data_IF_140556261892
#
_entry.id   IF_140556261892
#
_cell.length_a   1.000
_cell.length_b   1.000
_cell.length_c   1.000
_cell.angle_alpha   90.00
_cell.angle_beta   90.00
_cell.angle_gamma   90.00
#
_symmetry.space_group_name_H-M   'P 1'
#
loop_
_entity.id
_entity.type
_entity.pdbx_description
1 polymer ?
#
# COMPACT_ATOMS: atom_id res chain seq x y z
N UNK A 1 -9.65 -37.02 31.55
CA UNK A 1 -10.95 -36.56 31.96
C UNK A 1 -11.88 -35.51 30.65
N UNK A 2 -11.75 -35.93 29.72
CA UNK A 2 -13.30 -35.64 29.22
C UNK A 2 -13.88 -34.50 29.67
N UNK A 3 -14.14 -33.06 28.56
CA UNK A 3 -15.41 -33.15 28.50
C UNK A 3 -15.02 -32.24 27.20
N UNK A 4 -15.65 -32.23 25.83
CA UNK A 4 -15.72 -32.13 24.70
C UNK A 4 -17.50 -30.72 24.79
N UNK A 5 -17.45 -30.23 24.19
CA UNK A 5 -18.79 -29.75 23.92
C UNK A 5 -19.11 -29.33 22.36
N UNK A 6 -19.31 -29.90 21.65
CA UNK A 6 -20.30 -29.62 20.30
C UNK A 6 -21.81 -29.09 20.43
N UNK A 7 -21.97 -28.32 19.29
CA UNK A 7 -23.21 -27.70 19.05
C UNK A 7 -23.85 -28.09 18.08
N UNK A 8 -24.66 -28.82 17.39
CA UNK A 8 -24.88 -28.84 16.15
C UNK A 8 -26.60 -28.48 16.28
N UNK A 9 -26.73 -27.61 14.93
CA UNK A 9 -28.04 -27.54 14.06
C UNK A 9 -29.62 -27.69 14.62
N UNK A 10 -30.04 -26.66 13.78
CA UNK A 10 -31.51 -26.58 12.76
C UNK A 10 -31.47 -25.44 11.76
N UNK A 11 -31.76 -25.24 11.05
CA UNK A 11 -32.65 -26.48 9.94
C UNK A 11 -33.90 -25.91 9.31
N UNK A 12 -34.23 -25.09 8.58
CA UNK A 12 -35.75 -24.91 8.36
C UNK A 12 -35.49 -24.39 6.72
N UNK A 13 -35.85 -25.36 5.52
CA UNK A 13 -36.82 -24.91 4.36
C UNK A 13 -37.58 -25.18 4.32
N UNK A 14 -38.59 -24.08 3.44
CA UNK A 14 -40.24 -24.08 3.13
C UNK A 14 -39.62 -24.32 1.58
N UNK A 15 -40.81 -25.10 0.44
CA UNK A 15 -41.02 -25.05 -0.77
C UNK A 15 -42.61 -24.21 -0.96
N UNK A 16 -42.41 -23.50 -1.96
CA UNK A 16 -44.20 -23.48 -2.31
C UNK A 16 -44.19 -23.23 -3.73
N UNK A 17 -45.09 -24.13 -4.77
CA UNK A 17 -44.55 -24.50 -6.27
C UNK A 17 -46.17 -23.77 -6.51
N UNK A 18 -46.48 -23.14 -7.80
CA UNK A 18 -47.31 -23.18 -9.00
C UNK A 18 -47.73 -21.28 -8.92
N UNK A 19 -48.53 -20.97 -10.09
CA UNK A 19 -48.77 -21.70 -11.31
C UNK A 19 -48.54 -20.74 -12.19
N UNK A 20 -48.49 -21.35 -13.52
CA UNK A 20 -48.48 -20.50 -15.06
C UNK A 20 -49.93 -19.64 -15.37
N UNK A 21 -49.79 -18.37 -15.95
CA UNK A 21 -50.24 -17.88 -16.92
C UNK A 21 -49.54 -16.63 -17.44
N UNK A 22 -49.60 -16.92 -18.87
CA UNK A 22 -48.96 -16.55 -19.95
C UNK A 22 -50.81 -16.28 -20.73
N UNK A 23 -51.05 -15.08 -21.96
CA UNK A 23 -50.11 -14.08 -22.55
C UNK A 23 -50.85 -12.90 -22.48
N UNK A 24 -50.02 -12.46 -23.55
CA UNK A 24 -50.85 -11.16 -24.39
C UNK A 24 -49.41 -10.44 -25.10
N UNK A 25 -49.43 -9.93 -26.15
CA UNK A 25 -48.54 -9.55 -27.20
C UNK A 25 -48.16 -8.34 -27.22
N UNK A 26 -47.84 -7.35 -26.62
CA UNK A 26 -47.31 -5.92 -26.77
C UNK A 26 -45.81 -5.47 -27.98
N UNK A 27 -46.18 -4.71 -29.36
CA UNK A 27 -44.73 -4.98 -30.15
C UNK A 27 -44.21 -3.58 -29.51
N UNK A 28 -42.93 -3.29 -28.91
CA UNK A 28 -42.24 -2.40 -28.66
C UNK A 28 -40.91 -2.67 -29.04
N UNK A 29 -40.51 -1.51 -30.16
CA UNK A 29 -38.98 -1.54 -30.14
C UNK A 29 -38.36 -1.60 -28.68
N UNK A 30 -37.49 -2.70 -28.36
CA UNK A 30 -36.48 -2.75 -27.74
C UNK A 30 -35.33 -2.63 -28.22
N UNK A 31 -34.29 -1.36 -28.31
CA UNK A 31 -33.36 -1.08 -28.40
C UNK A 31 -32.61 -1.96 -27.55
N UNK A 32 -31.95 -2.97 -28.11
CA UNK A 32 -31.11 -3.44 -27.34
C UNK A 32 -30.07 -3.18 -27.80
N UNK A 33 -29.27 -2.08 -26.84
CA UNK A 33 -28.32 -1.51 -26.51
C UNK A 33 -27.54 -3.07 -26.38
N UNK A 34 -27.08 -3.49 -27.03
CA UNK A 34 -25.99 -4.52 -26.43
C UNK A 34 -24.50 -3.60 -25.80
N UNK A 35 -24.80 -2.59 -24.18
CA UNK A 35 -23.63 -2.88 -23.39
C UNK A 35 -22.87 -4.30 -23.78
N UNK A 36 -21.72 -3.84 -24.48
CA UNK A 36 -20.58 -4.91 -24.98
C UNK A 36 -19.48 -3.94 -24.00
N UNK A 37 -19.52 -4.56 -22.86
CA UNK A 37 -18.40 -3.42 -21.92
C UNK A 37 -17.13 -3.69 -23.21
N UNK A 38 -16.82 -2.28 -23.54
CA UNK A 38 -15.78 -1.35 -23.88
C UNK A 38 -14.63 -2.60 -23.47
N UNK A 39 -14.22 -3.24 -24.46
CA UNK A 39 -12.70 -4.13 -24.03
C UNK A 39 -11.65 -2.67 -23.36
N UNK A 40 -11.47 -3.01 -22.13
CA UNK A 40 -10.89 -2.25 -21.14
C UNK A 40 -9.32 -2.16 -21.95
N UNK A 41 -8.47 -1.43 -22.46
CA UNK A 41 -7.67 -1.25 -23.09
C UNK A 41 -6.35 -1.78 -22.33
N UNK A 42 -6.21 -2.71 -22.34
CA UNK A 42 -4.76 -3.20 -21.48
C UNK A 42 -3.24 -2.63 -22.02
N UNK A 43 -2.73 -2.09 -21.28
CA UNK A 43 -1.36 -1.72 -21.34
C UNK A 43 0.09 -1.87 -21.05
N UNK A 44 0.64 -2.24 -20.89
CA UNK A 44 2.06 -2.24 -20.21
C UNK A 44 2.39 -1.16 -19.93
N UNK A 45 3.37 -1.55 -18.58
CA UNK A 45 4.04 -0.39 -17.66
C UNK A 45 4.76 0.34 -18.62
N UNK A 46 5.14 1.46 -18.56
CA UNK A 46 5.55 2.50 -19.29
C UNK A 46 5.03 3.16 -21.01
N UNK A 47 3.83 2.38 -21.51
CA UNK A 47 2.79 2.65 -22.12
C UNK A 47 2.08 3.80 -21.69
N UNK A 48 1.73 4.54 -22.84
CA UNK A 48 0.82 6.04 -22.56
C UNK A 48 -0.76 5.57 -22.86
N UNK A 49 -1.31 5.78 -22.14
CA UNK A 49 -3.21 6.27 -22.33
C UNK A 49 -3.40 7.54 -22.48
N UNK A 50 -4.07 7.73 -23.50
CA UNK A 50 -4.77 8.97 -23.74
C UNK A 50 -6.43 8.81 -23.22
N UNK A 51 -6.66 10.06 -22.30
CA UNK A 51 -7.78 9.87 -20.98
C UNK A 51 -8.73 11.27 -21.81
N UNK A 52 -9.49 11.18 -22.06
CA UNK A 52 -10.32 12.23 -22.34
C UNK A 52 -10.62 13.54 -21.37
N UNK A 53 -10.65 14.50 -21.45
CA UNK A 53 -10.53 15.79 -20.48
C UNK A 53 -9.57 15.12 -19.25
N UNK A 54 -8.26 14.85 -19.43
CA UNK A 54 -7.32 14.48 -18.35
C UNK A 54 -5.78 14.68 -19.29
N UNK A 55 -5.87 14.15 -20.94
CA UNK A 55 -4.55 13.71 -21.43
C UNK A 55 -3.85 12.61 -21.25
N UNK A 56 -2.38 12.69 -21.45
CA UNK A 56 -1.98 11.37 -21.39
C UNK A 56 -1.41 11.17 -19.98
N UNK A 57 -1.64 9.55 -19.77
CA UNK A 57 -1.19 9.41 -18.12
C UNK A 57 -0.52 7.73 -18.93
N UNK A 58 0.42 7.99 -17.93
CA UNK A 58 1.65 6.91 -18.16
C UNK A 58 1.70 6.26 -16.26
N UNK A 59 1.87 5.16 -16.49
CA UNK A 59 2.41 4.37 -15.02
C UNK A 59 3.82 3.50 -15.56
N UNK A 60 4.59 4.21 -15.13
CA UNK A 60 6.20 3.89 -15.55
C UNK A 60 6.57 2.39 -15.04
N UNK A 61 6.76 2.82 -13.98
CA UNK A 61 6.76 1.45 -12.78
C UNK A 61 6.05 1.08 -11.66
N UNK A 62 5.78 0.24 -11.03
CA UNK A 62 5.35 -0.62 -9.48
C UNK A 62 6.13 -1.09 -9.31
N UNK A 63 6.43 -0.90 -7.87
CA UNK A 63 7.52 -1.58 -6.59
C UNK A 63 6.15 -2.08 -5.42
N UNK A 64 6.51 -3.19 -4.81
CA UNK A 64 5.51 -3.19 -3.48
C UNK A 64 6.62 -2.68 -2.46
N UNK A 65 5.80 -2.52 -1.68
CA UNK A 65 6.37 -2.09 -0.13
C UNK A 65 5.89 -2.41 0.74
N UNK A 66 6.00 -2.49 2.14
CA UNK A 66 5.44 -2.83 3.07
C UNK A 66 5.17 -1.65 4.17
N UNK A 67 5.49 -0.59 4.01
CA UNK A 67 5.37 0.50 4.65
C UNK A 67 6.25 1.72 3.57
N UNK A 68 5.56 2.88 3.61
CA UNK A 68 5.97 4.36 3.29
C UNK A 68 6.10 5.32 4.30
N UNK A 69 7.47 6.20 3.75
CA UNK A 69 6.62 7.29 4.47
C UNK A 69 6.55 8.72 3.66
N UNK A 70 5.32 9.37 4.17
CA UNK A 70 5.01 10.59 3.21
C UNK A 70 5.55 11.64 3.93
N UNK A 71 5.64 12.73 3.13
CA UNK A 71 5.74 14.26 3.73
C UNK A 71 4.50 15.13 3.63
N UNK A 72 4.02 15.31 4.46
CA UNK A 72 2.83 16.28 4.51
C UNK A 72 3.64 17.80 5.16
N UNK A 73 3.19 17.92 6.46
CA UNK A 73 3.46 19.33 7.30
C UNK A 73 4.63 18.17 8.35
N UNK A 74 4.24 16.95 8.48
CA UNK A 74 5.58 15.95 9.06
C UNK A 74 5.70 14.99 8.39
N UNK A 75 6.82 13.94 8.54
CA UNK A 75 6.69 12.73 7.91
C UNK A 75 5.75 11.73 8.86
N UNK A 76 5.00 11.04 8.01
CA UNK A 76 4.38 10.23 8.66
C UNK A 76 4.79 8.79 7.75
N UNK A 77 4.74 7.86 8.74
CA UNK A 77 4.43 6.36 8.50
C UNK A 77 3.26 5.92 7.94
N UNK A 78 2.78 5.29 6.99
CA UNK A 78 2.44 4.66 6.59
C UNK A 78 2.53 2.84 6.65
N UNK A 79 1.75 2.06 7.15
CA UNK A 79 2.15 0.99 7.53
C UNK A 79 1.41 0.23 7.53
N UNK A 80 0.28 -0.54 6.68
CA UNK A 80 -0.65 -1.25 6.85
C UNK A 80 -1.01 -2.39 7.47
N UNK A 81 -1.71 -3.37 8.51
CA UNK A 81 -1.54 -4.18 9.13
C UNK A 81 -1.56 -5.67 8.35
N UNK A 82 -2.54 -5.76 7.65
CA UNK A 82 -2.83 -6.84 6.75
C UNK A 82 -2.85 -6.83 5.14
N UNK A 83 -1.77 -5.86 4.74
CA UNK A 83 -1.97 -5.21 3.18
C UNK A 83 -0.02 -4.90 2.94
N UNK A 84 -0.39 -5.09 1.93
CA UNK A 84 1.28 -4.21 1.25
C UNK A 84 0.82 -3.44 0.76
N UNK A 85 1.98 -2.12 -0.13
CA UNK A 85 1.66 -0.74 -0.54
C UNK A 85 2.38 -1.24 -1.91
N UNK A 86 1.27 -1.00 -3.41
CA UNK A 86 1.34 -0.89 -4.54
C UNK A 86 1.73 0.59 -4.63
N UNK A 87 2.94 1.03 -4.94
CA UNK A 87 4.18 1.86 -4.96
C UNK A 87 3.91 2.67 -6.74
N UNK A 88 3.42 2.95 -7.35
CA UNK A 88 3.14 3.29 -8.70
C UNK A 88 3.96 4.91 -8.98
N UNK A 89 4.87 4.55 -9.94
CA UNK A 89 5.69 5.73 -10.31
C UNK A 89 4.70 5.97 -11.85
N UNK A 90 4.72 7.21 -12.02
CA UNK A 90 3.91 7.33 -13.67
C UNK A 90 4.14 9.46 -13.66
N UNK A 91 4.08 9.70 -15.01
CA UNK A 91 3.31 11.01 -15.68
C UNK A 91 2.35 11.01 -15.82
N UNK A 92 1.58 12.73 -15.32
CA UNK A 92 0.44 12.81 -15.16
C UNK A 92 0.86 14.20 -15.89
N UNK A 93 -0.31 15.03 -16.70
CA UNK A 93 -0.01 16.51 -17.09
C UNK A 93 -0.33 17.48 -15.89
N UNK A 94 0.75 18.22 -15.99
CA UNK A 94 1.06 18.82 -14.99
C UNK A 94 -0.15 19.98 -14.26
N UNK A 95 -1.03 20.11 -15.18
CA UNK A 95 -2.20 21.33 -15.28
C UNK A 95 -3.32 20.41 -14.33
N UNK A 96 -3.10 19.11 -14.30
CA UNK A 96 -4.38 18.64 -13.20
C UNK A 96 -3.89 18.28 -12.02
N UNK A 97 -5.11 18.50 -11.84
CA UNK A 97 -4.67 18.44 -10.14
C UNK A 97 -4.93 16.93 -9.23
N UNK A 98 -3.59 16.61 -9.11
CA UNK A 98 -3.91 14.60 -8.59
C UNK A 98 -4.93 14.70 -7.54
N UNK A 99 -5.47 15.66 -6.47
CA UNK A 99 -6.27 15.23 -5.63
C UNK A 99 -7.60 15.08 -6.21
N UNK A 100 -8.05 15.32 -6.93
CA UNK A 100 -9.44 15.30 -7.29
C UNK A 100 -9.60 14.79 -8.34
N UNK A 101 -8.84 14.65 -9.38
CA UNK A 101 -8.40 14.42 -10.90
C UNK A 101 -8.14 13.02 -11.34
N UNK A 102 -7.31 12.37 -10.29
CA UNK A 102 -6.61 11.33 -10.82
C UNK A 102 -7.00 9.99 -8.86
N UNK A 103 -7.77 8.83 -9.52
CA UNK A 103 -7.86 8.08 -9.16
C UNK A 103 -7.48 6.46 -9.56
N UNK A 104 -6.79 5.97 -8.95
CA UNK A 104 -6.12 4.66 -9.12
C UNK A 104 -6.64 3.63 -8.33
N UNK A 105 -6.83 2.63 -8.78
CA UNK A 105 -7.45 0.98 -7.45
C UNK A 105 -6.11 0.16 -8.75
N UNK A 106 -6.35 -0.78 -7.90
CA UNK A 106 -5.79 -2.52 -7.63
C UNK A 106 -6.67 -3.29 -8.58
N UNK A 107 -6.69 -3.58 -9.23
CA UNK A 107 -7.64 -4.84 -10.01
C UNK A 107 -6.62 -6.23 -9.91
N UNK A 108 -7.08 -7.33 -8.91
CA UNK A 108 -6.29 -8.35 -8.59
C UNK A 108 -8.06 -9.43 -9.27
N UNK A 109 -7.26 -10.61 -10.05
CA UNK A 109 -7.93 -11.66 -11.07
C UNK A 109 -9.45 -11.50 -11.25
N UNK A 110 -9.28 -9.61 -11.99
CA UNK A 110 -10.42 -8.95 -11.87
C UNK A 110 -11.20 -8.29 -11.10
N UNK A 111 -10.89 -8.22 -9.82
CA UNK A 111 -11.93 -7.64 -8.76
C UNK A 111 -11.11 -6.32 -8.92
N UNK A 112 -11.91 -5.52 -8.66
CA UNK A 112 -11.35 -3.87 -8.08
C UNK A 112 -11.10 -3.97 -6.61
N UNK A 113 -9.91 -3.97 -6.60
CA UNK A 113 -9.56 -3.36 -4.62
C UNK A 113 -9.42 -2.07 -4.43
N UNK A 114 -10.41 -2.01 -4.02
CA UNK A 114 -10.32 -0.11 -3.68
C UNK A 114 -9.63 -0.42 -2.32
N UNK A 115 -8.27 0.96 -2.83
CA UNK A 115 -8.00 0.87 -1.35
C UNK A 115 -7.74 1.74 -0.73
N UNK A 116 -7.99 1.30 0.67
CA UNK A 116 -8.21 1.98 1.63
C UNK A 116 -7.27 3.13 2.46
N UNK A 117 -6.18 3.23 1.52
CA UNK A 117 -5.35 4.82 1.54
C UNK A 117 -4.62 4.98 -0.36
N UNK A 118 -5.03 6.00 -0.92
CA UNK A 118 -3.94 6.40 -1.74
C UNK A 118 -3.36 7.94 -0.90
N UNK A 119 -2.21 8.02 -1.41
CA UNK A 119 -1.20 8.94 -0.47
C UNK A 119 -0.32 9.46 -1.84
N UNK A 120 0.50 11.01 -2.27
CA UNK A 120 0.69 11.58 -3.15
C UNK A 120 1.65 12.12 -2.06
N UNK A 121 3.15 11.23 -3.18
CA UNK A 121 4.37 11.70 -2.06
C UNK A 121 5.42 12.96 -2.63
N UNK A 122 5.26 13.22 -4.38
CA UNK A 122 5.75 14.49 -4.69
C UNK A 122 5.39 15.36 -5.54
N UNK A 123 5.40 16.33 -5.78
CA UNK A 123 4.69 17.35 -6.77
C UNK A 123 5.88 17.01 -8.47
N UNK A 124 7.02 17.34 -8.04
CA UNK A 124 7.63 16.74 -9.42
C UNK A 124 7.88 15.54 -9.83
N UNK A 125 7.20 14.30 -9.52
CA UNK A 125 7.14 12.82 -10.03
C UNK A 125 6.12 12.25 -9.19
N UNK A 126 5.29 11.93 -9.94
CA UNK A 126 3.75 11.64 -8.87
C UNK A 126 4.01 10.46 -9.01
N UNK A 127 3.99 10.32 -7.42
CA UNK A 127 3.97 8.67 -7.04
C UNK A 127 2.50 8.63 -5.97
N UNK A 128 1.88 7.34 -6.44
CA UNK A 128 1.08 7.15 -5.63
C UNK A 128 0.97 5.56 -4.98
N UNK A 129 0.32 5.80 -4.10
CA UNK A 129 0.07 3.94 -3.26
C UNK A 129 -0.90 4.08 -2.85
N UNK A 130 -0.87 2.34 -3.02
CA UNK A 130 -2.24 1.47 -3.31
C UNK A 130 -1.97 0.46 -2.61
N UNK A 131 -3.19 0.61 -1.11
CA UNK A 131 -2.92 -0.85 -0.11
C UNK A 131 -4.00 -2.01 -0.75
N UNK A 132 -3.00 -3.26 -1.15
CA UNK A 132 -3.43 -4.18 -1.71
C UNK A 132 -3.15 -5.28 -0.63
N UNK A 133 -4.34 -6.06 -0.32
CA UNK A 133 -4.41 -7.63 0.44
C UNK A 133 -3.04 -8.77 0.04
N UNK A 134 -2.62 -8.62 1.36
CA UNK A 134 -1.36 -10.24 1.08
C UNK A 134 -1.86 -11.43 0.81
N UNK A 135 -2.65 -11.61 -0.38
CA UNK A 135 -3.40 -12.87 -0.87
C UNK A 135 -2.18 -13.32 -2.63
N UNK A 136 -2.86 -14.38 -2.45
CA UNK A 136 -2.37 -15.28 -3.96
C UNK A 136 -3.17 -14.67 -4.88
N UNK A 137 -2.69 -14.40 -6.21
CA UNK A 137 -3.43 -13.59 -7.35
C UNK A 137 -2.68 -14.32 -8.72
N UNK A 138 -3.61 -14.74 -9.39
CA UNK A 138 -2.98 -14.55 -10.88
C UNK A 138 -3.00 -14.02 -11.63
N UNK A 139 -3.93 -12.75 -11.73
CA UNK A 139 -3.44 -12.04 -12.58
C UNK A 139 -3.62 -10.52 -11.70
N UNK A 140 -2.86 -9.31 -12.44
CA UNK A 140 -2.79 -7.92 -11.50
C UNK A 140 -2.18 -6.81 -12.14
N UNK A 141 -3.35 -5.67 -12.04
CA UNK A 141 -3.42 -4.68 -13.09
C UNK A 141 -3.20 -2.92 -12.08
N UNK A 142 -3.21 -2.02 -12.69
CA UNK A 142 -3.52 -0.61 -12.14
C UNK A 142 -4.70 0.03 -13.28
N UNK A 143 -5.27 0.11 -12.72
CA UNK A 143 -6.57 1.07 -13.21
C UNK A 143 -6.96 1.86 -12.82
N UNK A 144 -7.09 3.22 -13.56
CA UNK A 144 -7.47 4.90 -13.55
C UNK A 144 -8.79 4.69 -13.27
N UNK A 145 -9.50 4.94 -11.97
CA UNK A 145 -10.74 5.49 -12.67
C UNK A 145 -11.26 6.42 -12.86
N UNK A 146 -10.84 7.00 -14.01
CA UNK A 146 -11.69 7.88 -14.97
C UNK A 146 -11.68 7.95 -16.59
N UNK A 147 -12.84 8.16 -17.25
CA UNK A 147 -13.03 8.07 -18.82
C UNK A 147 -12.71 6.65 -18.83
N UNK A 148 -12.45 6.19 -20.16
CA UNK A 148 -12.20 4.48 -20.27
C UNK A 148 -11.79 3.40 -19.67
N UNK A 149 -10.99 3.87 -18.43
CA UNK A 149 -10.52 3.47 -17.31
C UNK A 149 -9.53 2.60 -17.55
N UNK A 150 -8.26 3.08 -18.50
CA UNK A 150 -7.03 2.26 -19.06
C UNK A 150 -6.63 1.86 -17.99
N UNK A 151 -6.27 0.24 -17.88
CA UNK A 151 -5.64 -0.51 -17.17
C UNK A 151 -4.23 -0.96 -17.61
N UNK A 152 -3.10 -0.84 -16.62
CA UNK A 152 -1.89 -1.23 -17.39
C UNK A 152 -1.52 -2.44 -16.16
N UNK A 153 -1.30 -3.90 -17.01
CA UNK A 153 -1.13 -5.11 -16.19
C UNK A 153 0.76 -5.16 -15.48
N UNK A 154 0.27 -5.81 -14.61
CA UNK A 154 1.39 -6.07 -13.41
C UNK A 154 2.32 -6.82 -13.94
N UNK A 155 3.75 -6.77 -13.74
CA UNK A 155 4.95 -7.95 -14.63
C UNK A 155 4.60 -8.73 -13.51
N UNK A 156 4.52 -10.14 -14.10
CA UNK A 156 4.85 -11.39 -13.26
C UNK A 156 5.50 -11.33 -12.20
N UNK A 157 6.95 -10.84 -11.80
CA UNK A 157 7.44 -10.89 -10.79
C UNK A 157 6.76 -9.51 -9.71
N UNK A 158 6.33 -8.77 -10.17
CA UNK A 158 5.19 -8.00 -9.18
C UNK A 158 3.89 -8.32 -8.80
N UNK A 159 3.32 -9.50 -9.07
CA UNK A 159 2.32 -10.34 -9.02
C UNK A 159 2.17 -11.44 -8.19
N UNK A 160 3.57 -12.23 -8.57
CA UNK A 160 3.29 -13.25 -7.30
C UNK A 160 4.45 -12.33 -5.71
N UNK A 161 4.47 -11.52 -5.97
CA UNK A 161 4.80 -10.64 -4.25
C UNK A 161 4.13 -10.60 -3.73
N UNK A 162 3.03 -10.22 -4.43
CA UNK A 162 1.61 -9.24 -3.54
C UNK A 162 1.08 -10.46 -2.64
N UNK A 163 1.75 -11.98 -2.40
CA UNK A 163 1.39 -12.77 -1.80
C UNK A 163 1.97 -12.83 -0.78
N UNK A 164 3.38 -12.47 -0.58
CA UNK A 164 4.54 -12.46 0.12
C UNK A 164 5.20 -10.77 0.67
N UNK A 165 4.66 -10.58 1.84
CA UNK A 165 4.87 -9.32 2.95
C UNK A 165 6.54 -9.65 3.02
N UNK A 166 7.70 -8.37 3.10
CA UNK A 166 7.86 -8.39 4.00
C UNK A 166 7.81 -8.35 5.73
N UNK A 167 8.34 -8.74 6.82
CA UNK A 167 8.03 -8.93 7.78
C UNK A 167 8.79 -8.71 9.14
N UNK A 168 8.68 -6.90 9.62
CA UNK A 168 9.92 -6.81 10.89
C UNK A 168 9.45 -6.64 11.90
N UNK A 169 10.77 -7.73 12.57
CA UNK A 169 10.90 -7.23 14.00
C UNK A 169 11.92 -6.24 14.74
N UNK A 170 11.55 -4.86 15.08
CA UNK A 170 12.57 -4.51 15.73
C UNK A 170 13.19 -5.66 16.96
N UNK A 171 14.20 -5.51 17.50
CA UNK A 171 15.39 -6.29 18.11
C UNK A 171 15.91 -5.79 19.31
N UNK A 172 16.36 -4.35 18.95
CA UNK A 172 16.69 -3.60 20.01
C UNK A 172 17.01 -2.19 18.98
N UNK A 173 17.04 -0.94 19.92
CA UNK A 173 17.85 0.51 19.50
C UNK A 173 18.06 0.89 20.61
N UNK A 174 18.92 1.79 20.25
CA UNK A 174 19.99 2.61 20.92
C UNK A 174 20.34 3.61 20.81
N UNK A 175 20.43 4.19 21.98
CA UNK A 175 20.63 6.07 21.34
C UNK A 175 22.01 6.27 22.00
N UNK A 176 23.35 6.61 21.56
CA UNK A 176 24.79 6.74 22.01
C UNK A 176 25.14 7.99 21.20
N UNK A 177 26.43 8.38 22.22
CA UNK A 177 27.15 9.21 21.62
C UNK A 177 28.28 8.42 21.02
N UNK A 178 28.76 8.94 20.04
CA UNK A 178 30.11 8.29 19.02
C UNK A 178 30.79 9.73 18.29
N UNK A 179 32.05 9.94 18.85
CA UNK A 179 32.49 10.80 18.39
C UNK A 179 32.29 12.37 18.26
N UNK A 180 31.47 12.94 19.39
CA UNK A 180 30.25 14.45 19.91
C UNK A 180 29.97 14.46 19.22
N UNK A 181 28.98 12.94 18.17
CA UNK A 181 27.39 13.21 17.73
C UNK A 181 26.54 12.16 18.52
N UNK A 182 25.39 12.46 18.92
CA UNK A 182 24.44 11.44 19.15
C UNK A 182 23.88 10.28 17.69
N UNK A 183 24.32 9.25 17.77
CA UNK A 183 23.57 8.47 16.87
C UNK A 183 22.03 7.12 17.10
N UNK A 184 21.36 6.57 16.71
CA UNK A 184 21.24 6.18 16.54
C UNK A 184 20.80 4.43 15.86
N UNK A 185 21.49 3.64 16.87
CA UNK A 185 21.77 2.27 16.80
C UNK A 185 20.57 1.60 16.53
N UNK A 186 20.05 0.68 15.29
CA UNK A 186 18.64 0.06 15.12
C UNK A 186 19.10 -1.47 15.29
N UNK A 187 18.33 -2.47 15.57
CA UNK A 187 18.85 -3.76 14.83
C UNK A 187 17.55 -4.35 14.85
N UNK A 188 17.27 -4.96 13.80
CA UNK A 188 16.30 -5.43 12.71
C UNK A 188 16.27 -6.90 12.14
N UNK A 189 15.26 -7.18 12.74
CA UNK A 189 14.83 -8.78 11.67
C UNK A 189 14.04 -8.84 10.64
N UNK A 190 14.30 -9.39 9.98
CA UNK A 190 13.00 -9.75 8.78
C UNK A 190 12.74 -10.79 9.16
N UNK A 191 11.14 -11.37 9.45
CA UNK A 191 11.01 -12.94 10.02
C UNK A 191 10.43 -13.18 8.46
N UNK A 192 9.71 -12.54 7.08
CA UNK A 192 9.20 -12.85 6.48
C UNK A 192 10.11 -13.43 5.61
N UNK A 193 9.58 -13.84 4.28
CA UNK A 193 9.89 -14.42 3.46
C UNK A 193 10.91 -13.97 2.08
N UNK A 194 10.66 -12.42 2.39
CA UNK A 194 10.84 -11.77 0.90
C UNK A 194 11.54 -10.65 1.68
N UNK A 195 12.83 -9.78 0.86
CA UNK A 195 13.37 -8.55 0.95
C UNK A 195 12.50 -7.68 1.24
N UNK A 196 13.38 -6.62 2.17
CA UNK A 196 12.16 -5.78 1.99
C UNK A 196 13.29 -4.41 2.74
N UNK A 197 13.02 -2.86 2.92
CA UNK A 197 13.15 -1.98 3.53
C UNK A 197 11.94 -1.53 4.63
N UNK A 198 13.48 -1.74 6.11
CA UNK A 198 12.73 -1.30 6.94
C UNK A 198 12.49 0.30 6.98
N UNK A 199 11.40 0.76 7.25
CA UNK A 199 11.37 2.27 7.31
C UNK A 199 10.62 2.72 9.18
N UNK A 200 10.92 4.35 9.64
CA UNK A 200 10.69 4.65 10.47
C UNK A 200 10.99 6.42 10.45
N UNK A 201 10.59 6.78 11.55
CA UNK A 201 10.70 8.01 11.67
C UNK A 201 11.46 8.10 12.68
N UNK A 202 12.83 9.14 13.02
CA UNK A 202 13.47 9.65 14.37
C UNK A 202 12.92 11.31 14.71
N UNK A 203 11.99 11.45 15.85
CA UNK A 203 11.67 12.69 15.76
C UNK A 203 11.95 13.18 17.31
N UNK A 204 11.91 14.32 17.21
CA UNK A 204 11.99 15.26 18.70
C UNK A 204 10.93 15.48 19.03
N UNK A 205 10.31 14.98 20.39
CA UNK A 205 9.21 15.03 20.80
C UNK A 205 8.59 16.54 21.13
N UNK A 206 9.10 17.34 21.20
CA UNK A 206 8.87 18.90 21.11
C UNK A 206 8.87 19.94 20.43
N UNK A 207 9.17 19.35 19.11
CA UNK A 207 9.81 20.15 17.60
C UNK A 207 9.03 18.94 16.50
N UNK A 208 7.64 19.42 16.20
CA UNK A 208 7.24 18.74 15.30
C UNK A 208 7.64 18.27 13.43
N UNK A 209 8.19 19.85 13.19
CA UNK A 209 9.07 19.55 12.15
C UNK A 209 10.56 18.77 12.16
N UNK A 210 10.85 18.45 13.26
CA UNK A 210 12.20 17.85 13.38
C UNK A 210 12.20 16.31 13.46
N UNK A 211 11.80 15.78 12.46
CA UNK A 211 11.97 14.39 12.15
C UNK A 211 13.43 14.23 11.21
N UNK A 212 13.26 12.55 11.38
CA UNK A 212 14.12 12.20 9.99
C UNK A 212 13.84 10.71 9.78
N UNK A 213 13.85 10.68 8.46
CA UNK A 213 13.33 9.56 7.69
C UNK A 213 14.42 7.76 7.89
N UNK A 214 13.89 7.37 8.66
CA UNK A 214 14.68 5.81 8.69
C UNK A 214 14.46 4.76 7.59
N UNK A 215 15.69 4.71 6.90
CA UNK A 215 15.45 3.63 5.71
C UNK A 215 16.59 3.19 5.77
N UNK A 216 16.66 1.32 5.36
CA UNK A 216 17.77 0.48 5.49
C UNK A 216 17.23 -1.06 4.87
N UNK A 217 17.99 -1.78 4.10
CA UNK A 217 17.37 -3.10 3.34
C UNK A 217 17.76 -3.69 4.78
N UNK A 218 16.46 -4.69 4.92
CA UNK A 218 16.76 -5.99 5.46
C UNK A 218 16.35 -7.17 4.96
N UNK A 219 17.06 -8.52 4.28
CA UNK A 219 17.15 -9.15 3.78
C UNK A 219 16.16 -10.59 4.41
N UNK A 220 15.33 -11.09 3.58
CA UNK A 220 14.68 -12.30 4.11
C UNK A 220 15.34 -13.27 4.95
N UNK A 221 14.69 -13.13 6.28
CA UNK A 221 15.63 -14.47 7.36
C UNK A 221 16.69 -13.62 7.69
N UNK A 222 16.82 -12.60 7.67
CA UNK A 222 18.06 -11.83 8.19
C UNK A 222 18.02 -10.85 9.17
N UNK A 223 18.98 -10.44 10.29
CA UNK A 223 19.26 -9.65 11.41
C UNK A 223 19.92 -8.35 10.81
N UNK A 224 19.83 -6.94 10.60
CA UNK A 224 20.19 -6.04 10.35
C UNK A 224 21.12 -5.13 11.54
N UNK A 225 21.98 -5.01 11.71
CA UNK A 225 21.93 -3.64 12.88
C UNK A 225 22.89 -2.44 12.21
N UNK A 226 21.80 -1.33 11.91
CA UNK A 226 22.33 -0.23 11.49
C UNK A 226 22.72 1.23 12.53
N UNK A 227 23.46 1.96 12.32
CA UNK A 227 24.00 3.47 13.00
C UNK A 227 23.86 4.16 12.20
N UNK A 228 23.10 4.99 12.80
CA UNK A 228 21.68 6.24 11.94
C UNK A 228 22.61 7.33 12.18
N UNK A 229 22.95 8.69 11.38
CA UNK A 229 23.02 9.80 12.10
C UNK A 229 22.36 10.51 11.13
N UNK A 230 21.97 11.94 11.68
CA UNK A 230 21.46 12.96 10.37
C UNK A 230 21.37 13.86 11.73
N UNK A 231 21.20 15.16 10.97
CA UNK A 231 21.13 16.52 12.00
C UNK A 231 20.24 16.74 12.77
N UNK A 232 19.58 15.59 12.61
CA UNK A 232 18.14 15.82 13.69
C UNK A 232 18.43 14.61 15.15
N UNK A 233 19.23 13.71 14.61
CA UNK A 233 19.47 12.90 15.33
C UNK A 233 20.93 13.19 16.12
N UNK A 234 21.85 14.54 15.34
CA UNK A 234 22.98 15.04 16.21
C UNK A 234 22.17 15.90 16.97
N UNK A 235 20.83 16.44 17.20
CA UNK A 235 20.57 17.91 17.56
C UNK A 235 20.11 17.20 19.09
N UNK A 236 19.82 15.73 19.32
CA UNK A 236 19.44 15.28 20.72
C UNK A 236 20.28 15.24 21.49
N UNK A 237 20.00 15.38 22.66
CA UNK A 237 20.78 15.97 23.94
C UNK A 237 21.96 14.72 24.32
N UNK A 238 23.02 14.85 24.69
CA UNK A 238 24.03 13.78 25.27
C UNK A 238 23.29 12.91 26.05
N UNK A 239 23.27 11.58 26.04
CA UNK A 239 22.28 10.57 27.00
C UNK A 239 20.47 10.65 26.98
N UNK A 240 20.23 11.73 25.47
CA UNK A 240 18.86 11.63 25.40
C UNK A 240 18.33 9.81 25.32
N UNK A 241 17.41 9.63 26.27
CA UNK A 241 16.29 8.36 26.11
C UNK A 241 15.19 8.59 25.42
N UNK A 242 14.46 7.46 24.59
CA UNK A 242 12.99 7.42 24.44
C UNK A 242 12.65 7.97 24.82
N UNK A 243 11.17 8.69 24.41
CA UNK A 243 9.78 9.10 25.29
C UNK A 243 9.41 8.46 25.72
N UNK A 244 9.05 7.01 24.51
CA UNK A 244 8.31 6.31 24.93
C UNK A 244 9.00 4.59 24.81
N UNK A 245 8.52 3.55 25.46
CA UNK A 245 8.67 2.27 25.78
C UNK A 245 9.05 1.59 24.12
N UNK A 246 10.51 0.91 23.85
CA UNK A 246 10.58 0.29 22.38
C UNK A 246 9.90 -0.95 22.14
N UNK A 247 8.95 -0.96 21.61
CA UNK A 247 8.70 -2.60 21.42
C UNK A 247 9.41 -2.99 19.37
N UNK A 248 8.69 -4.52 19.39
CA UNK A 248 9.38 -5.02 18.24
C UNK A 248 8.25 -4.54 17.17
N UNK A 249 7.30 -3.33 17.38
CA UNK A 249 6.67 -2.97 16.30
C UNK A 249 6.85 -1.66 16.15
N UNK A 250 7.83 -0.74 17.02
CA UNK A 250 8.27 0.57 16.73
C UNK A 250 8.79 1.06 15.99
N UNK A 251 8.09 2.03 15.34
CA UNK A 251 8.74 2.29 14.45
C UNK A 251 8.77 4.02 14.07
N UNK A 252 8.42 4.56 15.08
CA UNK A 252 8.74 5.82 15.65
C UNK A 252 9.52 6.38 16.68
N UNK A 253 10.13 6.66 16.40
CA UNK A 253 11.70 6.76 17.41
C UNK A 253 11.24 8.15 18.21
N UNK A 254 10.60 8.69 18.89
CA UNK A 254 10.84 10.21 19.77
C UNK A 254 11.36 10.18 21.08
N UNK A 255 12.43 10.90 21.09
CA UNK A 255 13.07 11.35 22.19
C UNK A 255 12.70 12.49 23.31
N UNK A 256 12.65 12.66 24.35
CA UNK A 256 12.01 13.37 25.54
C UNK A 256 13.28 14.78 25.88
#
# INVERSE_FOLDING_TARGET
MKRRRALQIVGATLPVTGCVTTPDTDSGPAQSAADTPAENSAYELGDEASVDGLGPVTVESVTLQRSLIHHHLHRELYEPADAQLLVLLGEIPEDVDPEFDIQFAARLDGDIVNSAAQTWLNTKTRIYALSVPVDAVDDAAVQLQRGERPTWSLPETVTERISVAPEFALRGAEISDRADRTVLRLTVENHGSRDGVFRGVAEHSSAADADAAIRFPVPAGDTVTETLGSAIIDSWSAGAEFAHEISERTRVFAVA
#
